data_IF_949234955667
#
_entry.id   IF_949234955667
#
_cell.length_a   1.000
_cell.length_b   1.000
_cell.length_c   1.000
_cell.angle_alpha   90.00
_cell.angle_beta   90.00
_cell.angle_gamma   90.00
#
_symmetry.space_group_name_H-M   'P 1'
#
loop_
_entity.id
_entity.type
_entity.pdbx_description
1 polymer ?
#
# COMPACT_ATOMS: atom_id res chain seq x y z
N UNK A 1 -37.90 20.53 -65.48
CA UNK A 1 -37.81 21.22 -63.89
C UNK A 1 -37.47 19.97 -63.66
N UNK A 2 -37.02 20.16 -62.23
CA UNK A 2 -35.50 21.00 -61.45
C UNK A 2 -34.77 19.96 -61.47
N UNK A 3 -33.43 19.71 -61.87
CA UNK A 3 -32.06 19.90 -61.23
C UNK A 3 -31.27 18.90 -60.31
N UNK A 4 -30.35 19.14 -60.78
CA UNK A 4 -28.85 18.10 -60.47
C UNK A 4 -28.48 18.09 -59.32
N UNK A 5 -27.78 16.67 -58.11
CA UNK A 5 -26.99 16.41 -57.55
C UNK A 5 -26.77 17.12 -56.34
N UNK A 6 -25.44 16.74 -55.33
CA UNK A 6 -24.59 15.14 -55.43
C UNK A 6 -24.66 14.37 -54.58
N UNK A 7 -24.18 13.39 -54.48
CA UNK A 7 -23.02 12.43 -54.22
C UNK A 7 -22.38 13.09 -52.92
N UNK A 8 -22.55 11.97 -51.77
CA UNK A 8 -21.22 12.06 -50.95
C UNK A 8 -21.02 10.80 -50.12
N UNK A 9 -19.59 10.31 -50.64
CA UNK A 9 -19.16 8.87 -50.22
C UNK A 9 -18.76 9.31 -48.65
N UNK A 10 -19.10 8.18 -48.11
CA UNK A 10 -18.93 7.48 -46.78
C UNK A 10 -18.28 6.52 -46.73
N UNK A 11 -16.77 6.33 -46.75
CA UNK A 11 -16.28 5.40 -46.33
C UNK A 11 -16.59 3.97 -45.40
N UNK A 12 -16.31 2.45 -45.37
CA UNK A 12 -16.57 1.43 -45.19
C UNK A 12 -15.66 2.07 -43.76
N UNK A 13 -15.55 2.31 -42.84
CA UNK A 13 -14.96 1.08 -41.45
C UNK A 13 -16.07 0.32 -40.77
N UNK A 14 -15.74 -1.13 -40.63
CA UNK A 14 -16.27 -2.02 -39.51
C UNK A 14 -16.03 -1.37 -38.45
N UNK A 15 -16.82 -2.25 -37.54
CA UNK A 15 -16.37 -2.09 -35.98
C UNK A 15 -14.88 -2.97 -35.28
N UNK A 16 -13.99 -1.87 -35.47
CA UNK A 16 -13.27 -2.95 -34.06
C UNK A 16 -13.51 -2.83 -33.13
N UNK A 17 -13.64 -4.18 -32.98
CA UNK A 17 -13.25 -5.22 -31.79
C UNK A 17 -12.90 -4.52 -30.67
N UNK A 18 -13.17 -3.72 -29.80
CA UNK A 18 -12.63 -3.57 -28.80
C UNK A 18 -12.71 -4.67 -27.80
N UNK A 19 -11.57 -5.24 -27.61
CA UNK A 19 -11.57 -6.10 -26.83
C UNK A 19 -11.41 -5.07 -25.59
N UNK A 20 -12.67 -5.32 -24.92
CA UNK A 20 -12.63 -4.99 -23.58
C UNK A 20 -12.09 -6.14 -22.76
N UNK A 21 -10.53 -5.41 -22.43
CA UNK A 21 -9.92 -6.56 -21.57
C UNK A 21 -10.67 -6.68 -20.14
N UNK A 22 -11.40 -7.28 -19.85
CA UNK A 22 -12.24 -7.34 -18.56
C UNK A 22 -11.08 -7.16 -17.41
N UNK A 23 -10.60 -6.24 -17.10
CA UNK A 23 -9.79 -5.81 -15.76
C UNK A 23 -10.82 -6.09 -14.83
N UNK A 24 -10.26 -7.47 -14.09
CA UNK A 24 -10.61 -8.23 -13.04
C UNK A 24 -10.57 -7.36 -11.81
N UNK A 25 -11.79 -7.38 -11.25
CA UNK A 25 -12.09 -6.56 -9.75
C UNK A 25 -10.85 -6.80 -9.23
N UNK A 26 -10.81 -5.75 -8.47
CA UNK A 26 -9.54 -5.98 -7.42
C UNK A 26 -9.51 -7.41 -6.50
N UNK A 27 -10.44 -7.74 -6.00
CA UNK A 27 -11.08 -9.06 -5.46
C UNK A 27 -10.90 -10.49 -6.31
N UNK A 28 -10.72 -10.09 -6.90
CA UNK A 28 -10.79 -11.37 -8.62
C UNK A 28 -9.31 -11.29 -8.33
N UNK A 29 -8.31 -10.32 -8.12
CA UNK A 29 -6.55 -10.55 -8.77
C UNK A 29 -6.57 -10.68 -7.16
N UNK A 30 -6.59 -10.24 -5.70
CA UNK A 30 -6.65 -10.94 -4.83
C UNK A 30 -6.75 -12.86 -4.36
N UNK A 31 -8.11 -12.81 -4.92
CA UNK A 31 -8.12 -14.37 -4.74
C UNK A 31 -7.60 -15.56 -5.64
N UNK A 32 -6.76 -14.81 -7.10
CA UNK A 32 -6.09 -16.03 -7.93
C UNK A 32 -4.69 -15.60 -7.45
N UNK A 33 -3.47 -14.22 -6.32
CA UNK A 33 -2.91 -14.47 -5.67
C UNK A 33 -3.09 -15.80 -5.19
N UNK A 34 -4.10 -15.52 -3.90
CA UNK A 34 -4.52 -16.15 -2.84
C UNK A 34 -4.53 -18.10 -3.35
N UNK A 35 -4.78 -17.98 -4.57
CA UNK A 35 -4.91 -19.71 -4.61
C UNK A 35 -3.79 -19.78 -5.62
N UNK A 36 -2.79 -19.04 -5.99
CA UNK A 36 -1.21 -19.12 -7.00
C UNK A 36 -0.51 -19.74 -5.19
N UNK A 37 -0.70 -18.97 -4.17
CA UNK A 37 0.35 -19.03 -3.59
C UNK A 37 -0.30 -20.60 -2.25
N UNK A 38 -1.74 -20.88 -2.16
CA UNK A 38 -2.52 -22.07 -1.87
C UNK A 38 -1.99 -23.45 -2.35
N UNK A 39 -1.69 -22.77 -3.79
CA UNK A 39 -1.55 -24.65 -4.15
C UNK A 39 0.19 -25.34 -4.01
N UNK A 40 1.27 -24.09 -3.37
CA UNK A 40 2.30 -24.14 -3.19
C UNK A 40 2.00 -25.28 -1.44
N UNK A 41 0.77 -25.09 -0.28
CA UNK A 41 0.73 -25.25 0.56
C UNK A 41 0.12 -27.02 0.96
N UNK A 42 -0.06 -27.61 1.64
CA UNK A 42 -0.68 -29.01 1.87
C UNK A 42 -1.73 -28.14 2.95
N UNK A 43 -2.64 -27.81 3.00
CA UNK A 43 -3.40 -27.70 3.59
C UNK A 43 -4.61 -28.27 3.35
N UNK A 44 -5.88 -28.59 4.25
CA UNK A 44 -7.08 -29.41 4.62
C UNK A 44 -7.50 -28.09 3.49
N UNK A 45 -8.75 -28.54 2.72
CA UNK A 45 -9.46 -28.08 2.24
C UNK A 45 -10.17 -26.76 2.77
N UNK A 46 -11.08 -27.58 3.52
CA UNK A 46 -12.48 -26.48 4.54
C UNK A 46 -10.82 -25.87 5.33
N UNK A 47 -9.38 -25.52 5.95
CA UNK A 47 -8.68 -24.29 5.86
C UNK A 47 -8.47 -23.72 4.93
N UNK A 48 -8.33 -23.38 3.63
CA UNK A 48 -8.11 -23.48 2.39
C UNK A 48 -8.94 -22.41 2.06
N UNK A 49 -10.67 -22.79 2.41
CA UNK A 49 -11.81 -22.33 1.74
C UNK A 49 -12.08 -20.80 3.03
N UNK A 50 -11.59 -21.44 4.41
CA UNK A 50 -11.84 -20.31 5.37
C UNK A 50 -10.93 -19.23 5.44
N UNK A 51 -9.83 -19.34 4.83
CA UNK A 51 -8.77 -18.07 4.37
C UNK A 51 -9.35 -17.48 2.84
N UNK A 52 -10.43 -18.24 2.51
CA UNK A 52 -10.39 -17.71 1.18
C UNK A 52 -11.69 -16.54 1.12
N UNK A 53 -12.34 -16.68 2.19
CA UNK A 53 -13.49 -15.08 2.52
C UNK A 53 -13.11 -14.48 3.65
N UNK A 54 -13.58 -13.47 3.55
CA UNK A 54 -13.74 -12.39 5.18
C UNK A 54 -14.94 -13.01 6.25
N UNK A 55 -14.49 -13.22 7.09
CA UNK A 55 -14.88 -13.58 8.64
C UNK A 55 -16.11 -12.50 8.82
N UNK A 56 -16.09 -11.15 8.37
CA UNK A 56 -17.02 -10.35 8.28
C UNK A 56 -16.98 -9.17 7.74
N UNK A 57 -18.51 -8.64 6.77
CA UNK A 57 -18.67 -7.40 6.33
C UNK A 57 -19.66 -6.80 6.62
N UNK A 58 -19.46 -5.81 6.66
CA UNK A 58 -20.61 -4.40 7.56
C UNK A 58 -20.42 -3.27 6.54
N UNK A 59 -21.45 -3.54 5.68
CA UNK A 59 -22.13 -1.55 5.42
C UNK A 59 -23.20 -0.91 5.40
N UNK A 60 -22.69 -0.18 5.93
CA UNK A 60 -23.70 1.16 6.37
C UNK A 60 -24.07 2.57 5.81
N UNK A 61 -25.19 2.58 5.76
CA UNK A 61 -25.66 3.87 5.22
C UNK A 61 -25.88 5.04 6.28
N UNK A 62 -25.60 5.86 6.53
CA UNK A 62 -25.62 7.10 7.49
C UNK A 62 -25.79 8.40 6.65
N UNK A 63 -27.00 9.43 7.47
CA UNK A 63 -27.16 10.41 7.25
C UNK A 63 -26.02 11.56 7.78
N UNK A 64 -25.66 12.61 6.43
CA UNK A 64 -25.04 14.01 7.34
C UNK A 64 -25.45 15.13 6.96
N UNK A 65 -26.31 15.98 7.52
CA UNK A 65 -26.39 16.78 7.56
C UNK A 65 -25.45 17.80 7.12
N UNK A 66 -25.90 18.38 5.75
CA UNK A 66 -24.72 19.45 4.81
C UNK A 66 -24.83 20.88 5.70
N UNK A 67 -23.98 21.87 4.72
CA UNK A 67 -23.95 23.05 5.58
C UNK A 67 -25.13 23.78 4.77
N UNK A 68 -25.55 23.68 3.46
CA UNK A 68 -27.21 23.83 3.05
C UNK A 68 -27.82 23.63 3.77
N UNK A 69 -27.47 22.42 4.71
CA UNK A 69 -29.44 22.35 5.41
C UNK A 69 -29.63 21.21 4.84
N UNK A 70 -29.10 20.29 3.75
CA UNK A 70 -29.66 19.24 3.10
C UNK A 70 -29.28 18.31 4.00
N UNK A 71 -29.84 16.85 3.93
CA UNK A 71 -29.40 15.90 3.94
C UNK A 71 -28.99 14.38 3.35
N UNK A 72 -27.63 14.61 2.90
CA UNK A 72 -26.87 13.45 2.39
C UNK A 72 -26.89 11.81 3.15
N UNK A 73 -27.18 10.95 2.18
CA UNK A 73 -26.89 9.86 2.41
C UNK A 73 -25.64 9.36 2.27
N UNK A 74 -24.57 8.57 2.64
CA UNK A 74 -23.44 8.07 2.37
C UNK A 74 -23.03 6.54 2.71
N UNK A 75 -22.70 5.50 1.83
CA UNK A 75 -22.64 4.25 1.91
C UNK A 75 -21.05 4.42 2.82
N UNK A 76 -20.82 3.11 3.69
CA UNK A 76 -19.45 3.20 4.11
C UNK A 76 -19.30 1.66 4.40
N UNK A 77 -18.40 0.99 4.99
CA UNK A 77 -17.91 -0.40 4.94
C UNK A 77 -16.60 -0.65 5.29
N UNK A 78 -17.15 -2.10 6.25
CA UNK A 78 -15.99 -2.24 7.20
C UNK A 78 -16.12 -3.39 7.07
N UNK A 79 -14.16 -4.27 6.25
CA UNK A 79 -14.61 -6.05 6.08
C UNK A 79 -13.58 -6.02 7.23
N UNK A 80 -13.27 -7.02 7.86
CA UNK A 80 -13.05 -8.18 8.46
C UNK A 80 -12.51 -9.35 7.32
N UNK A 81 -11.35 -9.52 7.59
CA UNK A 81 -10.80 -10.58 5.99
C UNK A 81 -10.38 -11.79 7.30
N UNK A 82 -9.55 -11.67 7.92
CA UNK A 82 -9.37 -12.84 9.63
C UNK A 82 -9.28 -12.02 10.31
N UNK A 83 -9.64 -12.07 11.38
CA UNK A 83 -9.13 -12.46 12.95
C UNK A 83 -8.07 -13.67 13.82
N UNK A 84 -8.03 -14.84 13.21
CA UNK A 84 -7.23 -15.63 13.78
C UNK A 84 -5.96 -15.37 14.47
N UNK A 85 -4.86 -14.07 14.15
CA UNK A 85 -3.65 -14.17 14.67
C UNK A 85 -3.88 -12.75 15.61
N UNK A 86 -5.00 -12.00 15.93
CA UNK A 86 -5.35 -11.37 16.78
C UNK A 86 -6.55 -10.31 16.35
N UNK A 87 -6.26 -9.00 17.00
CA UNK A 87 -7.27 -7.69 16.53
C UNK A 87 -6.92 -7.52 14.80
N UNK A 88 -8.01 -7.01 14.13
CA UNK A 88 -8.35 -6.70 12.94
C UNK A 88 -7.04 -5.11 12.72
N UNK A 89 -6.29 -5.35 11.41
CA UNK A 89 -5.90 -3.79 11.29
C UNK A 89 -5.88 -3.57 9.88
N UNK A 90 -5.86 -2.25 9.67
CA UNK A 90 -6.32 -1.42 8.31
C UNK A 90 -6.84 -0.36 8.31
N UNK A 91 -6.47 0.05 7.11
CA UNK A 91 -7.25 1.93 6.82
C UNK A 91 -8.50 2.04 6.50
N UNK A 92 -8.81 3.28 6.74
CA UNK A 92 -10.39 3.99 6.03
C UNK A 92 -9.81 4.45 4.58
N UNK A 93 -10.60 4.47 3.46
CA UNK A 93 -10.43 5.11 2.19
C UNK A 93 -11.92 5.59 2.16
N UNK A 94 -11.34 7.04 1.90
CA UNK A 94 -12.25 7.97 1.44
C UNK A 94 -12.61 8.37 -0.58
N UNK A 95 -13.27 7.61 -1.22
CA UNK A 95 -13.37 7.90 -2.29
C UNK A 95 -14.43 7.66 -3.27
N UNK A 96 -14.71 8.32 -4.05
CA UNK A 96 -16.07 8.45 -4.86
C UNK A 96 -16.12 6.92 -5.59
N UNK A 97 -15.00 6.35 -5.39
CA UNK A 97 -15.12 5.27 -6.54
C UNK A 97 -14.94 3.80 -5.81
N UNK A 98 -14.97 3.44 -4.28
CA UNK A 98 -15.01 2.88 -3.01
C UNK A 98 -15.86 1.40 -3.44
N UNK A 99 -15.43 0.52 -3.64
CA UNK A 99 -16.56 -0.79 -3.66
C UNK A 99 -16.19 -1.46 -2.65
N UNK A 100 -17.29 -2.80 -2.40
CA UNK A 100 -17.02 -3.46 -1.09
C UNK A 100 -15.88 -4.04 -1.72
N UNK A 101 -15.90 -5.08 -3.11
CA UNK A 101 -15.65 -6.10 -3.29
C UNK A 101 -13.34 -5.17 -3.44
N UNK A 102 -13.17 -3.99 -3.99
CA UNK A 102 -12.02 -3.58 -3.52
C UNK A 102 -11.98 -3.22 -1.92
N UNK A 103 -12.69 -2.89 -0.87
CA UNK A 103 -12.44 -3.48 0.40
C UNK A 103 -12.15 -4.86 0.69
N UNK A 104 -12.76 -5.31 0.08
CA UNK A 104 -12.55 -7.00 0.60
C UNK A 104 -11.36 -7.57 -0.02
N UNK A 105 -10.47 -6.89 -1.19
CA UNK A 105 -9.07 -6.82 -1.40
C UNK A 105 -8.53 -6.72 -0.83
N UNK A 106 -8.82 -5.31 -0.29
CA UNK A 106 -7.69 -4.18 0.89
C UNK A 106 -7.66 -5.25 1.93
N UNK A 107 -8.54 -6.09 2.56
CA UNK A 107 -8.61 -5.99 3.97
C UNK A 107 -7.82 -7.78 3.49
N UNK A 108 -8.13 -8.50 2.49
CA UNK A 108 -6.81 -9.69 2.40
C UNK A 108 -5.59 -9.50 2.67
N UNK A 109 -5.15 -8.34 1.74
CA UNK A 109 -3.55 -7.60 1.83
C UNK A 109 -3.40 -7.51 3.04
N UNK A 110 -4.27 -6.45 3.66
CA UNK A 110 -3.65 -6.50 5.09
C UNK A 110 -3.45 -7.85 5.90
N UNK A 111 -4.31 -8.79 6.03
CA UNK A 111 -4.22 -10.25 6.76
C UNK A 111 -2.70 -10.88 6.21
N UNK A 112 -2.58 -10.75 4.97
CA UNK A 112 -1.39 -11.14 4.40
C UNK A 112 0.01 -10.23 4.91
N UNK A 113 0.16 -9.17 4.76
CA UNK A 113 0.68 -8.06 4.85
C UNK A 113 1.39 -8.10 6.31
N UNK A 114 0.25 -8.09 7.39
CA UNK A 114 0.30 -8.25 8.91
C UNK A 114 0.62 -9.43 9.21
N UNK A 115 0.65 -10.76 8.48
CA UNK A 115 1.21 -11.88 9.20
C UNK A 115 2.84 -12.38 8.53
N UNK A 116 2.89 -11.53 7.55
CA UNK A 116 4.18 -11.62 6.44
C UNK A 116 5.48 -11.12 7.59
N UNK A 117 4.72 -9.86 8.27
CA UNK A 117 5.43 -8.78 8.83
C UNK A 117 5.21 -9.67 10.77
N UNK A 118 4.35 -10.69 10.88
CA UNK A 118 4.92 -11.46 12.01
C UNK A 118 3.81 -10.37 13.32
N UNK A 119 3.34 -9.69 12.53
CA UNK A 119 2.77 -8.54 13.58
C UNK A 119 1.56 -9.67 14.28
N UNK A 120 0.94 -8.91 15.59
CA UNK A 120 0.11 -10.08 16.49
C UNK A 120 -1.75 -9.77 15.67
N UNK A 121 -1.66 -9.41 14.34
CA UNK A 121 -2.81 -8.83 13.82
C UNK A 121 -3.38 -9.60 12.51
N UNK A 122 -4.76 -9.97 12.54
CA UNK A 122 -5.36 -10.13 11.43
C UNK A 122 -5.63 -8.96 10.30
N UNK A 123 -6.37 -8.86 9.54
CA UNK A 123 -7.08 -7.81 8.36
C UNK A 123 -8.00 -7.49 8.30
N UNK A 124 -8.19 -6.27 8.30
CA UNK A 124 -8.81 -5.65 8.03
C UNK A 124 -8.93 -4.13 6.50
N UNK A 125 -10.21 -3.80 6.56
CA UNK A 125 -10.24 -2.38 5.67
C UNK A 125 -11.84 -1.87 5.95
N UNK A 126 -11.59 -0.58 5.85
CA UNK A 126 -12.80 -0.01 5.31
C UNK A 126 -12.51 1.53 4.19
N UNK A 127 -14.03 1.39 4.06
CA UNK A 127 -14.42 2.75 3.33
C UNK A 127 -15.80 3.35 3.12
N UNK A 128 -15.56 4.75 3.00
CA UNK A 128 -16.61 5.61 2.26
C UNK A 128 -17.13 5.88 1.01
N UNK A 129 -17.89 5.73 0.58
CA UNK A 129 -18.08 5.89 -1.11
C UNK A 129 -18.20 7.81 -0.93
N UNK A 130 -17.01 8.62 -1.40
CA UNK A 130 -17.12 9.97 -1.00
C UNK A 130 -15.99 10.31 -1.64
N UNK A 131 -15.97 11.57 -2.48
CA UNK A 131 -15.20 12.54 -2.85
C UNK A 131 -15.21 13.61 -1.75
N UNK A 132 -13.66 13.55 -0.45
CA UNK A 132 -13.56 14.34 0.42
C UNK A 132 -13.44 15.82 0.06
N UNK A 133 -12.80 16.07 -1.41
CA UNK A 133 -12.44 17.60 -1.92
C UNK A 133 -14.09 18.46 -1.87
N UNK A 134 -14.74 17.65 -2.44
CA UNK A 134 -16.20 18.18 -2.41
C UNK A 134 -17.26 18.56 -1.43
N UNK A 135 -16.49 18.35 0.29
CA UNK A 135 -16.65 18.51 1.49
C UNK A 135 -15.89 19.96 1.86
N UNK A 136 -16.82 20.46 2.70
CA UNK A 136 -15.95 21.31 4.00
C UNK A 136 -15.86 20.84 4.92
N UNK A 137 -14.48 21.36 5.74
CA UNK A 137 -14.04 20.60 6.60
C UNK A 137 -15.07 20.35 7.87
N UNK A 138 -16.58 20.73 8.04
CA UNK A 138 -17.47 20.43 8.64
C UNK A 138 -18.16 19.60 8.66
N UNK A 139 -18.26 19.68 7.26
CA UNK A 139 -19.22 18.40 6.58
C UNK A 139 -18.32 16.74 6.65
N UNK A 140 -16.66 16.95 6.23
CA UNK A 140 -15.96 15.98 6.61
C UNK A 140 -16.03 15.54 8.05
N UNK A 141 -15.93 16.37 8.66
CA UNK A 141 -15.63 15.98 10.61
C UNK A 141 -16.84 15.33 10.51
N UNK A 142 -18.38 15.96 10.23
CA UNK A 142 -19.89 14.81 10.54
C UNK A 142 -19.84 13.80 10.02
N UNK A 143 -19.90 13.33 8.69
CA UNK A 143 -19.64 12.64 8.10
C UNK A 143 -18.42 11.43 8.76
N UNK A 144 -17.37 12.05 9.01
CA UNK A 144 -16.24 10.53 9.97
C UNK A 144 -16.48 10.41 11.01
N UNK A 145 -17.57 11.50 11.93
CA UNK A 145 -17.96 11.02 13.22
C UNK A 145 -18.88 10.05 13.25
N UNK A 146 -20.23 10.32 11.98
CA UNK A 146 -20.82 9.66 12.04
C UNK A 146 -20.71 8.11 11.31
N UNK A 147 -19.47 8.21 10.28
CA UNK A 147 -19.52 6.48 10.07
C UNK A 147 -18.59 6.02 11.02
N UNK A 148 -17.70 6.69 12.36
CA UNK A 148 -17.25 6.13 13.34
C UNK A 148 -17.82 5.59 14.13
N UNK A 149 -18.86 6.16 14.54
CA UNK A 149 -20.45 5.53 15.13
C UNK A 149 -21.06 4.52 14.87
N UNK A 150 -21.20 4.29 13.32
CA UNK A 150 -21.92 2.87 12.63
C UNK A 150 -20.77 1.57 12.58
N UNK A 151 -19.92 1.96 12.26
CA UNK A 151 -18.53 0.98 13.00
C UNK A 151 -18.05 0.74 14.23
N UNK A 152 -18.83 1.30 15.42
CA UNK A 152 -18.07 1.46 16.18
C UNK A 152 -18.29 -0.06 17.11
N UNK A 153 -19.44 -0.28 17.02
CA UNK A 153 -19.92 -2.34 17.66
C UNK A 153 -18.43 -3.31 16.72
N UNK A 154 -17.63 -2.68 15.72
CA UNK A 154 -16.74 -3.75 15.84
C UNK A 154 -15.56 -3.02 15.88
N UNK A 155 -15.15 -1.87 16.40
CA UNK A 155 -13.94 -1.16 16.55
C UNK A 155 -13.80 -1.35 18.59
N UNK A 156 -13.22 -1.34 18.81
CA UNK A 156 -12.14 -1.38 20.10
C UNK A 156 -10.00 -1.88 19.78
N UNK A 157 -9.75 -1.53 21.00
CA UNK A 157 -8.33 -1.75 20.85
C UNK A 157 -7.83 -3.26 20.59
N UNK A 158 -8.76 -3.70 21.16
CA UNK A 158 -8.33 -5.84 21.40
C UNK A 158 -9.20 -6.34 20.42
N UNK A 159 -9.96 -5.49 19.28
CA UNK A 159 -10.88 -6.00 18.19
C UNK A 159 -10.64 -5.69 16.93
N UNK A 160 -10.80 -4.17 16.74
CA UNK A 160 -10.44 -3.71 15.32
C UNK A 160 -9.80 -2.73 15.21
N UNK A 161 -8.34 -2.15 14.41
CA UNK A 161 -8.28 -0.97 14.79
C UNK A 161 -8.04 -0.35 13.65
N UNK A 162 -9.00 0.79 13.14
CA UNK A 162 -8.58 1.51 11.79
C UNK A 162 -7.15 2.17 11.63
N UNK A 163 -6.94 2.47 10.78
CA UNK A 163 -5.57 3.74 10.46
C UNK A 163 -6.19 4.82 9.29
N UNK A 164 -5.25 5.62 8.89
CA UNK A 164 -5.27 6.35 7.51
C UNK A 164 -5.44 5.04 5.92
N UNK A 165 -5.81 5.80 5.20
CA UNK A 165 -5.95 5.38 3.64
C UNK A 165 -5.81 6.56 2.97
N UNK A 166 -6.24 6.00 1.64
CA UNK A 166 -6.40 7.27 0.87
C UNK A 166 -7.66 8.33 0.93
N UNK A 167 -7.67 9.45 0.99
CA UNK A 167 -8.35 10.62 1.29
C UNK A 167 -8.70 10.75 2.85
N UNK A 168 -8.16 10.15 3.47
CA UNK A 168 -8.14 10.03 5.22
C UNK A 168 -6.63 10.83 5.56
N UNK A 169 -6.72 11.25 6.67
CA UNK A 169 -5.54 12.09 7.50
C UNK A 169 -5.50 11.79 8.88
N UNK A 170 -4.71 12.39 9.45
CA UNK A 170 -4.37 11.97 11.17
C UNK A 170 -5.42 12.59 11.65
N UNK A 171 -6.08 13.82 11.13
CA UNK A 171 -7.07 14.71 11.30
C UNK A 171 -8.26 13.74 11.65
N UNK A 172 -8.72 13.12 10.60
CA UNK A 172 -9.91 12.17 10.50
C UNK A 172 -10.00 11.03 11.79
N UNK A 173 -8.48 10.64 11.92
CA UNK A 173 -8.37 9.42 13.03
C UNK A 173 -8.39 10.48 14.13
N UNK A 174 -7.71 11.35 14.43
CA UNK A 174 -8.26 12.09 15.69
C UNK A 174 -9.99 12.02 15.92
N UNK A 175 -10.63 12.70 14.47
CA UNK A 175 -12.19 12.50 15.36
C UNK A 175 -12.19 11.38 15.53
N UNK A 176 -12.03 10.14 14.57
CA UNK A 176 -12.68 8.72 14.99
C UNK A 176 -12.08 8.44 16.60
N UNK A 177 -11.02 8.42 16.70
CA UNK A 177 -10.48 8.49 17.98
C UNK A 177 -11.89 9.54 19.35
N UNK A 178 -11.74 10.11 19.38
CA UNK A 178 -12.72 11.56 20.02
C UNK A 178 -14.35 10.68 20.20
N UNK A 179 -14.76 10.53 18.66
CA UNK A 179 -15.67 9.94 18.51
C UNK A 179 -16.26 8.64 19.49
N UNK A 180 -15.29 7.79 19.22
CA UNK A 180 -15.32 6.57 20.09
C UNK A 180 -15.29 6.37 21.60
N UNK A 181 -14.13 7.52 21.96
CA UNK A 181 -13.68 7.88 23.02
C UNK A 181 -14.85 8.33 23.94
N UNK A 182 -15.54 9.39 23.39
CA UNK A 182 -16.75 10.22 23.76
C UNK A 182 -18.06 9.13 24.02
N UNK A 183 -18.51 8.20 23.29
CA UNK A 183 -19.00 7.50 23.19
C UNK A 183 -18.93 6.27 24.39
N UNK A 184 -17.75 5.84 24.80
CA UNK A 184 -17.33 4.89 25.90
C UNK A 184 -16.91 5.33 27.06
N UNK A 185 -16.93 6.91 27.21
CA UNK A 185 -16.84 7.73 28.51
C UNK A 185 -15.65 8.23 28.90
N UNK A 186 -14.42 7.64 28.27
CA UNK A 186 -12.81 7.97 28.86
C UNK A 186 -11.99 7.56 27.27
N UNK A 187 -11.13 8.19 27.46
CA UNK A 187 -9.79 8.32 26.42
C UNK A 187 -9.64 7.04 25.83
N UNK A 188 -9.65 6.70 24.57
CA UNK A 188 -8.83 5.06 23.53
C UNK A 188 -7.73 5.66 22.79
N UNK A 189 -6.59 5.99 22.74
CA UNK A 189 -5.61 6.53 22.08
C UNK A 189 -5.67 4.91 20.95
N UNK A 190 -5.56 4.07 21.82
CA UNK A 190 -5.49 2.71 21.18
C UNK A 190 -6.47 2.05 20.13
N UNK A 191 -7.54 3.00 19.89
CA UNK A 191 -8.59 2.17 19.09
C UNK A 191 -8.08 2.63 17.62
N UNK A 192 -7.46 3.74 17.31
CA UNK A 192 -6.81 3.87 15.85
C UNK A 192 -5.59 4.37 15.62
N UNK A 193 -5.16 3.82 14.48
CA UNK A 193 -3.37 4.57 14.34
C UNK A 193 -3.37 5.44 13.19
N UNK A 194 -2.21 6.40 13.26
CA UNK A 194 -1.71 7.26 12.37
C UNK A 194 -2.29 9.01 12.97
N UNK A 195 -2.37 8.42 14.51
CA UNK A 195 -2.89 10.13 15.04
C UNK A 195 -1.68 10.81 15.07
N UNK A 196 -2.39 11.79 15.01
CA UNK A 196 -1.43 13.43 15.04
C UNK A 196 -0.24 12.72 16.82
N UNK A 197 0.86 13.66 16.86
CA UNK A 197 1.39 13.00 18.22
C UNK A 197 0.97 13.74 19.29
N UNK A 198 0.32 14.56 19.63
CA UNK A 198 -0.21 15.58 20.03
C UNK A 198 -1.62 14.45 20.81
N UNK A 199 -2.07 13.75 20.24
CA UNK A 199 -2.90 12.37 21.07
C UNK A 199 -2.50 11.29 20.97
N UNK A 200 -1.19 10.57 20.73
CA UNK A 200 -0.99 9.42 20.92
C UNK A 200 -0.38 8.61 19.56
N UNK A 201 -0.54 9.47 18.86
CA UNK A 201 0.87 9.04 17.85
C UNK A 201 2.15 9.18 17.63
N UNK A 202 2.68 8.02 16.86
CA UNK A 202 4.06 7.42 17.20
C UNK A 202 4.57 8.28 16.27
N UNK A 203 5.88 8.80 16.77
CA UNK A 203 7.28 9.16 15.92
C UNK A 203 7.66 8.29 15.07
N UNK A 204 8.11 8.80 13.73
CA UNK A 204 8.64 8.21 12.52
C UNK A 204 7.66 7.80 11.90
N UNK A 205 6.02 7.53 12.14
CA UNK A 205 5.10 6.78 11.35
C UNK A 205 4.93 7.62 9.59
N UNK A 206 6.06 8.99 9.70
CA UNK A 206 5.70 9.43 8.41
C UNK A 206 6.58 8.41 7.27
N UNK A 207 7.95 8.84 7.68
CA UNK A 207 8.79 8.32 7.20
C UNK A 207 9.58 6.54 7.27
N UNK A 208 8.79 5.80 8.07
CA UNK A 208 8.43 4.53 8.34
C UNK A 208 8.41 3.77 6.62
N UNK A 209 7.51 4.04 6.20
CA UNK A 209 7.64 3.38 4.72
C UNK A 209 8.46 3.31 3.82
N UNK A 210 9.21 4.88 3.23
CA UNK A 210 10.25 4.74 2.76
C UNK A 210 11.90 4.50 3.29
N UNK A 211 11.44 4.17 4.93
CA UNK A 211 13.05 3.62 5.32
C UNK A 211 12.67 1.92 5.24
N UNK A 212 11.56 1.51 5.62
CA UNK A 212 11.23 0.09 5.38
C UNK A 212 11.66 -0.54 3.45
N UNK A 213 11.00 0.11 2.73
CA UNK A 213 11.71 -0.02 1.26
C UNK A 213 13.32 -0.39 1.73
N UNK A 214 13.68 1.12 2.02
CA UNK A 214 15.58 0.95 1.72
C UNK A 214 16.31 -0.40 2.88
N UNK A 215 15.74 -0.19 3.80
CA UNK A 215 15.73 -1.65 4.66
C UNK A 215 15.72 -3.01 3.94
N UNK A 216 14.90 -3.29 3.21
CA UNK A 216 14.34 -3.90 2.22
C UNK A 216 15.59 -4.25 0.75
N UNK A 217 15.73 -2.87 0.31
CA UNK A 217 16.43 -3.15 -0.87
C UNK A 217 18.46 -2.87 -0.50
N UNK A 218 18.49 -2.71 0.79
CA UNK A 218 19.66 -3.33 1.81
C UNK A 218 19.98 -4.28 1.54
N UNK A 219 18.93 -5.41 1.90
CA UNK A 219 19.09 -6.43 1.89
C UNK A 219 19.18 -7.42 0.46
N UNK A 220 18.55 -7.09 -0.23
CA UNK A 220 18.47 -7.21 -1.41
C UNK A 220 20.06 -7.09 -2.63
N UNK A 221 20.32 -6.01 -2.26
CA UNK A 221 21.67 -5.47 -2.66
C UNK A 221 22.81 -6.47 -1.71
N UNK A 222 22.66 -6.89 -0.87
CA UNK A 222 23.66 -7.73 -0.11
C UNK A 222 23.35 -9.25 -1.12
N UNK A 223 21.75 -9.52 -0.97
CA UNK A 223 22.02 -11.12 -1.46
C UNK A 223 22.20 -11.12 -2.84
N UNK A 224 22.22 -9.76 -3.36
CA UNK A 224 22.52 -10.09 -5.13
C UNK A 224 24.38 -9.90 -5.21
N UNK A 225 24.96 -9.46 -3.96
CA UNK A 225 26.20 -9.79 -4.20
C UNK A 225 26.52 -7.90 -4.67
N UNK A 226 25.65 -6.92 -4.64
CA UNK A 226 25.93 -5.65 -5.35
C UNK A 226 26.71 -5.04 -3.94
N UNK A 227 27.44 -3.99 -4.34
CA UNK A 227 27.65 -3.07 -2.72
C UNK A 227 26.55 -1.84 -2.75
N UNK A 228 26.21 -1.33 -1.79
CA UNK A 228 25.25 -0.47 -1.81
C UNK A 228 26.06 1.00 -2.17
N UNK A 229 27.34 1.41 -1.84
CA UNK A 229 28.06 2.22 -2.34
C UNK A 229 28.26 2.08 -3.78
N UNK A 230 27.88 3.54 -4.64
CA UNK A 230 27.69 3.74 -6.05
C UNK A 230 26.52 2.88 -6.81
N UNK A 231 25.95 1.46 -6.10
CA UNK A 231 24.81 1.23 -6.58
C UNK A 231 23.70 2.46 -6.90
N UNK A 232 23.37 2.17 -8.49
CA UNK A 232 22.57 3.15 -9.21
C UNK A 232 20.96 2.68 -8.64
N UNK A 233 20.12 4.01 -8.35
CA UNK A 233 18.87 3.90 -8.01
C UNK A 233 18.37 4.96 -8.53
N UNK A 234 16.92 4.31 -9.27
CA UNK A 234 15.95 5.16 -9.91
C UNK A 234 14.56 4.64 -8.64
N UNK A 235 14.20 6.17 -8.43
CA UNK A 235 12.67 6.26 -7.47
C UNK A 235 11.69 6.67 -8.77
N UNK A 236 10.40 5.99 -8.64
CA UNK A 236 9.18 6.75 -9.62
C UNK A 236 8.47 7.43 -8.44
N UNK A 237 8.01 8.54 -8.37
CA UNK A 237 7.62 8.83 -7.35
C UNK A 237 8.25 9.99 -6.19
N UNK A 238 8.15 11.47 -6.46
CA UNK A 238 8.79 11.32 -5.06
C UNK A 238 7.87 12.45 -3.95
N UNK A 239 6.73 11.46 -3.71
CA UNK A 239 6.12 11.50 -2.31
C UNK A 239 6.38 11.33 -0.83
N UNK A 240 6.04 11.28 0.03
CA UNK A 240 6.64 10.23 0.72
C UNK A 240 7.55 9.55 0.84
N UNK A 241 6.76 8.20 0.43
CA UNK A 241 7.61 7.03 0.45
C UNK A 241 8.80 7.44 -0.55
N UNK A 242 8.62 7.87 -1.36
CA UNK A 242 10.06 7.96 -2.38
C UNK A 242 10.49 8.93 -2.38
N UNK A 243 10.45 10.12 -1.76
CA UNK A 243 11.36 10.89 -1.19
C UNK A 243 12.95 10.57 0.23
N UNK A 244 11.62 9.70 1.10
CA UNK A 244 12.24 8.98 2.15
C UNK A 244 13.07 7.71 1.77
N UNK A 245 12.52 7.28 0.79
CA UNK A 245 13.47 6.28 0.09
C UNK A 245 14.84 6.60 -0.78
N UNK A 246 14.20 7.81 -1.61
CA UNK A 246 15.61 8.51 -2.63
C UNK A 246 16.56 9.15 -1.13
N UNK A 247 16.35 9.55 -0.05
CA UNK A 247 16.73 10.21 1.14
C UNK A 247 17.95 8.88 1.72
N UNK A 248 17.11 7.92 2.04
CA UNK A 248 18.07 7.17 2.95
C UNK A 248 19.13 5.57 1.96
N UNK A 249 18.21 6.02 0.53
CA UNK A 249 19.76 5.36 -0.36
C UNK A 249 20.61 6.31 -0.64
N UNK A 250 20.59 7.70 -0.71
CA UNK A 250 21.58 8.50 -0.67
C UNK A 250 22.51 8.70 0.52
N UNK A 251 21.78 8.32 2.24
CA UNK A 251 22.61 8.45 2.84
C UNK A 251 23.26 7.05 2.99
N UNK A 252 22.97 5.83 2.73
CA UNK A 252 23.43 4.55 2.40
C UNK A 252 24.64 4.67 1.22
N UNK A 253 25.33 5.92 0.35
CA UNK A 253 25.85 6.32 -0.56
C UNK A 253 25.79 5.46 -1.88
N UNK A 254 23.97 5.21 -2.28
CA UNK A 254 24.04 4.84 -3.07
C UNK A 254 23.76 5.98 -4.20
N UNK A 255 23.75 5.68 -5.80
CA UNK A 255 24.40 6.89 -6.52
C UNK A 255 22.40 6.88 -6.99
N UNK A 256 21.60 8.10 -6.46
CA UNK A 256 20.22 8.19 -6.86
C UNK A 256 20.43 9.18 -8.32
N UNK A 257 19.72 8.27 -9.32
CA UNK A 257 19.96 8.79 -10.44
C UNK A 257 18.73 9.63 -11.43
N UNK A 258 17.45 9.19 -11.41
CA UNK A 258 16.54 9.45 -11.35
C UNK A 258 15.65 9.43 -10.07
N UNK A 259 14.72 10.33 -9.95
CA UNK A 259 13.64 10.58 -9.75
C UNK A 259 12.18 11.86 -10.57
N UNK A 260 11.00 11.18 -10.13
CA UNK A 260 10.02 11.31 -11.37
C UNK A 260 9.23 12.48 -10.08
N UNK A 261 8.26 12.85 -10.53
CA UNK A 261 6.87 12.92 -9.85
C UNK A 261 5.74 13.45 -10.71
N UNK A 262 4.40 14.06 -10.35
CA UNK A 262 3.46 13.82 -11.18
C UNK A 262 3.70 15.25 -12.39
N UNK A 263 4.36 15.87 -12.74
CA UNK A 263 4.95 16.69 -13.88
C UNK A 263 6.05 16.26 -14.60
N UNK A 264 6.77 15.13 -14.08
CA UNK A 264 7.90 14.55 -14.49
C UNK A 264 8.70 14.60 -13.93
N UNK A 265 10.10 13.79 -14.41
CA UNK A 265 10.91 13.23 -13.61
C UNK A 265 12.47 14.62 -14.19
N UNK A 266 13.99 13.91 -13.15
CA UNK A 266 15.03 14.74 -13.75
C UNK A 266 15.91 13.20 -13.60
N UNK A 267 16.75 12.72 -14.44
CA UNK A 267 17.66 12.30 -14.36
C UNK A 267 19.17 13.01 -14.78
N UNK A 268 20.10 12.11 -13.82
CA UNK A 268 21.48 12.33 -14.02
C UNK A 268 22.54 10.84 -13.97
N UNK A 269 23.19 10.69 -14.63
CA UNK A 269 24.12 9.44 -15.54
C UNK A 269 24.51 9.33 -13.76
N UNK A 270 25.12 10.48 -13.23
CA UNK A 270 26.41 10.81 -12.18
C UNK A 270 25.74 11.38 -11.05
N UNK A 271 24.41 11.14 -11.18
CA UNK A 271 23.80 10.73 -9.83
C UNK A 271 23.42 12.51 -8.93
N UNK A 272 22.80 12.57 -8.07
CA UNK A 272 22.28 14.26 -7.82
C UNK A 272 22.53 14.65 -6.01
N UNK A 273 22.19 15.17 -5.45
CA UNK A 273 22.46 15.66 -3.74
C UNK A 273 20.81 15.86 -3.80
N UNK A 274 20.21 14.81 -2.64
CA UNK A 274 19.13 14.16 -2.50
C UNK A 274 18.77 15.85 -1.40
N UNK A 275 19.43 15.26 -0.38
CA UNK A 275 18.88 16.61 0.51
C UNK A 275 18.72 17.97 -0.18
N UNK A 276 19.97 18.59 -1.21
CA UNK A 276 19.62 19.61 -2.29
C UNK A 276 18.14 19.85 -2.71
N UNK A 277 17.77 18.53 -3.40
CA UNK A 277 16.71 18.24 -4.22
C UNK A 277 15.42 18.01 -3.55
N UNK A 278 15.30 17.63 -1.95
CA UNK A 278 14.52 18.01 -1.23
C UNK A 278 13.94 19.27 -0.89
N UNK A 279 14.76 19.87 -0.55
CA UNK A 279 15.25 21.33 -0.64
C UNK A 279 14.42 21.84 -1.49
N UNK A 280 15.05 21.84 -2.62
CA UNK A 280 14.11 22.37 -4.17
C UNK A 280 12.90 22.07 -4.21
N UNK A 281 12.63 20.72 -3.99
CA UNK A 281 10.67 20.57 -4.07
C UNK A 281 9.98 21.14 -2.83
N UNK A 282 10.91 21.42 -1.90
CA UNK A 282 9.70 22.47 -1.02
C UNK A 282 9.94 23.54 -1.29
N UNK A 283 10.38 24.06 -2.28
CA UNK A 283 9.89 25.54 -2.76
C UNK A 283 9.74 25.74 -3.42
N UNK A 284 10.00 24.78 -5.11
CA UNK A 284 9.57 24.73 -6.20
C UNK A 284 8.30 23.87 -6.56
N UNK A 285 8.42 23.17 -5.71
CA UNK A 285 6.61 22.34 -5.60
C UNK A 285 6.61 21.03 -6.37
N UNK A 286 8.06 20.93 -6.88
CA UNK A 286 8.07 19.73 -8.31
C UNK A 286 9.51 19.52 -8.06
N UNK A 287 9.82 18.30 -8.47
CA UNK A 287 11.40 17.92 -9.21
C UNK A 287 11.77 18.70 -10.04
N UNK A 288 10.87 18.91 -11.21
CA UNK A 288 10.90 20.23 -12.28
C UNK A 288 12.19 21.22 -11.88
N UNK A 289 13.07 21.31 -12.89
CA UNK A 289 14.35 22.02 -12.87
C UNK A 289 15.07 22.28 -12.22
N UNK A 290 15.62 21.22 -11.24
CA UNK A 290 16.70 20.79 -10.58
C UNK A 290 17.73 20.80 -11.17
N UNK A 291 18.37 21.83 -11.20
CA UNK A 291 19.72 21.96 -11.62
C UNK A 291 20.50 20.79 -12.15
N UNK A 292 21.57 20.87 -13.12
CA UNK A 292 22.64 19.55 -13.54
C UNK A 292 21.56 18.61 -13.64
N UNK A 293 20.52 18.35 -13.97
CA UNK A 293 19.66 17.39 -14.24
C UNK A 293 19.20 17.46 -15.77
N UNK A 294 19.02 16.49 -16.85
CA UNK A 294 18.12 16.24 -17.84
C UNK A 294 16.81 15.92 -17.35
N UNK A 295 15.50 16.11 -18.18
CA UNK A 295 14.18 15.69 -17.88
C UNK A 295 14.23 14.33 -18.28
N UNK A 296 13.35 14.17 -17.88
CA UNK A 296 13.02 12.43 -17.99
C UNK A 296 11.36 12.22 -17.38
N UNK A 297 10.58 10.96 -18.77
CA UNK A 297 8.87 10.92 -17.90
C UNK A 297 9.62 9.87 -17.07
N UNK A 298 7.84 9.74 -17.01
CA UNK A 298 7.18 8.48 -15.86
C UNK A 298 7.10 7.60 -16.50
N UNK A 299 7.09 6.87 -17.75
CA UNK A 299 7.46 5.85 -18.55
C UNK A 299 8.75 5.98 -18.81
N UNK A 300 9.73 6.53 -19.34
CA UNK A 300 11.02 6.19 -19.53
C UNK A 300 11.73 5.76 -18.17
N UNK A 301 11.59 6.51 -17.05
CA UNK A 301 12.17 5.84 -15.76
C UNK A 301 11.99 4.27 -15.43
N UNK A 302 10.61 3.62 -15.99
CA UNK A 302 10.58 2.71 -15.69
C UNK A 302 11.90 1.28 -16.13
N UNK A 303 11.95 1.80 -17.48
CA UNK A 303 12.94 1.44 -18.55
C UNK A 303 14.62 1.42 -18.41
N UNK A 304 14.55 2.70 -17.37
CA UNK A 304 16.17 3.15 -16.97
C UNK A 304 16.80 2.08 -16.75
N UNK A 305 17.82 1.59 -17.25
CA UNK A 305 19.23 1.10 -16.43
C UNK A 305 19.54 1.28 -15.10
N UNK A 306 19.67 0.48 -14.36
CA UNK A 306 19.75 0.88 -12.90
C UNK A 306 20.03 -0.58 -12.15
N UNK A 307 20.33 -0.26 -11.10
CA UNK A 307 20.75 -1.48 -10.25
C UNK A 307 19.46 -1.88 -9.31
N UNK A 308 18.44 -0.92 -8.63
CA UNK A 308 17.16 -0.66 -8.04
C UNK A 308 16.35 0.13 -8.60
N UNK A 309 15.74 0.21 -9.17
CA UNK A 309 14.16 0.51 -9.19
C UNK A 309 13.05 0.47 -8.11
N UNK A 310 12.46 1.80 -7.66
CA UNK A 310 11.86 1.70 -7.06
C UNK A 310 10.16 2.60 -7.22
N UNK A 311 9.23 1.93 -7.75
CA UNK A 311 7.80 2.07 -7.98
C UNK A 311 6.99 2.42 -6.52
N UNK A 312 7.37 3.89 -6.54
CA UNK A 312 6.86 4.45 -5.13
C UNK A 312 5.22 5.96 -5.52
N UNK A 313 4.94 5.17 -6.69
CA UNK A 313 3.86 6.23 -7.33
C UNK A 313 2.35 5.66 -7.08
N UNK A 314 1.96 5.73 -8.23
CA UNK A 314 0.51 4.69 -8.41
C UNK A 314 0.65 3.39 -8.68
N UNK A 315 -0.78 2.21 -8.61
CA UNK A 315 -0.66 1.15 -8.81
C UNK A 315 -0.14 0.99 -10.69
N UNK A 316 -0.39 -0.39 -11.25
CA UNK A 316 -0.26 -0.95 -12.27
C UNK A 316 0.54 -0.44 -13.70
N UNK A 317 1.93 0.50 -12.66
CA UNK A 317 2.50 1.51 -13.38
C UNK A 317 3.63 0.10 -14.62
N UNK A 318 4.22 -0.83 -13.96
CA UNK A 318 4.69 -1.94 -14.43
C UNK A 318 3.21 -3.06 -15.07
N UNK A 319 3.27 -2.97 -16.32
CA UNK A 319 2.17 -4.49 -17.17
C UNK A 319 2.97 -4.81 -18.33
N UNK A 320 2.46 -5.92 -18.62
CA UNK A 320 2.45 -6.53 -19.33
C UNK A 320 3.34 -5.46 -21.48
N UNK A 321 2.42 -4.31 -20.87
CA UNK A 321 3.24 -3.50 -22.37
C UNK A 321 4.87 -2.67 -21.95
N UNK A 322 5.00 -2.72 -21.00
CA UNK A 322 6.35 -1.98 -20.48
C UNK A 322 7.11 -3.25 -19.93
N UNK A 323 6.76 -4.17 -19.44
CA UNK A 323 7.97 -4.78 -18.47
C UNK A 323 8.97 -5.67 -19.10
N UNK A 324 8.94 -5.67 -20.59
CA UNK A 324 10.14 -6.31 -21.35
C UNK A 324 11.26 -5.09 -21.34
N UNK A 325 10.91 -3.82 -21.03
CA UNK A 325 11.78 -2.42 -21.34
C UNK A 325 12.43 -2.17 -19.60
N UNK A 326 11.56 -3.06 -18.72
CA UNK A 326 12.62 -3.06 -17.28
C UNK A 326 14.58 -3.21 -17.35
N UNK A 327 15.11 -2.80 -16.96
CA UNK A 327 16.38 -2.60 -17.14
C UNK A 327 16.84 -2.73 -15.60
N UNK A 328 16.32 -3.15 -14.01
CA UNK A 328 17.01 -3.42 -13.57
C UNK A 328 17.40 -4.29 -12.85
N UNK A 329 18.08 -4.59 -11.68
CA UNK A 329 18.66 -5.19 -10.88
C UNK A 329 17.22 -5.99 -10.02
N UNK A 330 17.02 -4.82 -9.32
CA UNK A 330 15.99 -5.54 -8.27
C UNK A 330 14.96 -4.14 -8.35
N UNK A 331 13.71 -5.02 -8.40
CA UNK A 331 12.58 -4.22 -8.31
C UNK A 331 12.38 -4.38 -6.87
N UNK A 332 12.07 -2.83 -6.22
CA UNK A 332 11.15 -2.75 -5.11
C UNK A 332 9.93 -1.92 -4.93
N UNK A 333 8.75 -2.80 -4.47
CA UNK A 333 7.88 -1.94 -4.72
C UNK A 333 7.48 -1.31 -3.81
N UNK A 334 7.47 0.40 -3.82
CA UNK A 334 7.19 1.19 -2.50
C UNK A 334 5.52 1.18 -2.83
N UNK A 335 5.16 1.34 -3.79
CA UNK A 335 3.53 1.80 -3.74
C UNK A 335 3.03 0.24 -3.54
N UNK A 336 1.75 0.08 -3.25
CA UNK A 336 0.50 -0.95 -3.44
C UNK A 336 0.64 -1.28 -4.90
N UNK A 337 1.02 -2.56 -5.33
CA UNK A 337 0.45 -3.17 -6.92
C UNK A 337 0.86 -2.41 -7.96
N UNK A 338 2.30 -1.69 -8.32
CA UNK A 338 2.64 -1.05 -9.13
C UNK A 338 2.99 -2.09 -10.26
N UNK A 339 3.14 -3.71 -10.01
CA UNK A 339 3.24 -4.25 -10.79
C UNK A 339 1.87 -5.23 -11.55
N UNK A 340 1.76 -5.60 -12.44
CA UNK A 340 0.72 -6.55 -13.05
C UNK A 340 1.31 -8.16 -12.70
N UNK A 341 -0.32 -8.71 -12.64
CA UNK A 341 0.70 -10.18 -13.06
C UNK A 341 1.38 -10.82 -13.63
N UNK A 342 0.60 -10.41 -15.20
CA UNK A 342 1.31 -10.76 -16.52
C UNK A 342 2.91 -10.01 -16.48
N UNK A 343 3.14 -8.71 -15.99
CA UNK A 343 4.48 -8.08 -16.07
C UNK A 343 5.12 -9.22 -15.04
N UNK A 344 4.89 -9.24 -13.47
CA UNK A 344 5.30 -10.36 -12.75
C UNK A 344 6.27 -11.49 -13.24
N UNK A 345 5.41 -12.33 -13.74
CA UNK A 345 5.94 -13.60 -14.90
C UNK A 345 7.02 -12.72 -15.79
N UNK A 346 6.74 -11.66 -16.49
CA UNK A 346 7.90 -11.16 -17.23
C UNK A 346 9.31 -11.10 -16.67
N UNK A 347 9.51 -10.06 -15.61
CA UNK A 347 10.42 -10.13 -14.42
C UNK A 347 10.89 -11.12 -13.91
N UNK A 348 10.13 -12.01 -13.57
CA UNK A 348 11.10 -13.16 -13.16
C UNK A 348 12.20 -13.91 -14.29
N UNK A 349 10.98 -13.71 -15.19
CA UNK A 349 12.07 -14.94 -16.62
C UNK A 349 13.16 -13.98 -16.79
N UNK A 350 12.91 -12.59 -16.92
CA UNK A 350 14.32 -11.95 -16.99
C UNK A 350 15.13 -11.96 -15.66
N UNK A 351 15.13 -12.33 -14.72
CA UNK A 351 15.78 -12.78 -13.32
C UNK A 351 15.98 -11.67 -12.49
N UNK A 352 15.13 -10.75 -12.93
CA UNK A 352 14.72 -9.48 -12.30
C UNK A 352 14.80 -9.88 -10.27
N UNK A 353 14.93 -9.29 -9.18
CA UNK A 353 14.57 -9.94 -8.22
C UNK A 353 13.70 -8.75 -7.51
N UNK A 354 12.09 -9.11 -7.56
CA UNK A 354 11.53 -8.74 -6.79
C UNK A 354 11.27 -8.35 -5.91
N UNK A 355 11.00 -7.56 -4.76
CA UNK A 355 10.93 -7.36 -3.53
C UNK A 355 9.10 -6.70 -3.68
N UNK A 356 9.04 -7.76 -3.30
CA UNK A 356 6.98 -7.51 -3.41
C UNK A 356 6.50 -6.82 -2.50
N UNK A 357 5.58 -5.60 -2.93
CA UNK A 357 4.81 -4.77 -1.86
C UNK A 357 4.28 -4.95 -0.65
N UNK A 358 3.74 -6.36 -0.32
CA UNK A 358 3.39 -6.70 0.71
C UNK A 358 4.36 -6.72 1.94
N UNK A 359 5.84 -6.79 1.52
CA UNK A 359 7.18 -6.97 1.90
C UNK A 359 7.30 -5.38 2.21
N UNK A 360 8.22 -5.01 1.05
CA UNK A 360 9.03 -3.79 0.93
C UNK A 360 8.16 -2.18 1.36
N UNK A 361 6.62 -2.39 1.16
CA UNK A 361 6.13 -1.03 1.88
C UNK A 361 5.80 -1.37 3.23
N UNK A 362 5.78 -2.68 3.68
CA UNK A 362 5.11 -2.77 5.07
C UNK A 362 5.90 -2.19 6.45
N UNK A 363 7.10 -1.33 6.20
CA UNK A 363 7.42 -0.67 7.38
C UNK A 363 6.16 0.67 7.90
N UNK A 364 5.46 0.89 7.21
CA UNK A 364 3.96 1.81 7.83
C UNK A 364 3.30 0.91 8.35
N UNK A 365 2.70 -0.26 8.48
CA UNK A 365 2.19 -0.73 9.04
C UNK A 365 2.62 -1.02 10.32
N UNK A 366 4.21 -1.56 9.99
CA UNK A 366 5.02 -1.96 11.56
C UNK A 366 5.24 -0.70 12.85
N UNK A 367 4.91 0.98 11.72
CA UNK A 367 5.83 1.86 13.08
C UNK A 367 3.77 1.78 13.69
N UNK A 368 2.70 1.70 12.19
CA UNK A 368 1.41 1.56 13.16
C UNK A 368 1.23 0.51 14.30
N UNK A 369 1.84 -0.69 14.34
CA UNK A 369 1.87 -1.65 15.59
C UNK A 369 2.50 -1.51 16.28
N UNK A 370 3.54 -0.53 16.22
CA UNK A 370 4.25 0.28 17.50
C UNK A 370 3.48 1.35 18.20
N UNK A 371 2.63 2.46 17.00
CA UNK A 371 1.88 3.32 17.74
C UNK A 371 0.74 2.71 18.79
N UNK A 372 0.07 1.50 18.53
CA UNK A 372 -0.85 0.96 19.11
C UNK A 372 -0.02 -0.11 20.68
N UNK A 373 1.21 -0.60 20.09
CA UNK A 373 1.68 -1.03 21.76
C UNK A 373 2.05 -0.01 22.64
N UNK A 374 2.19 1.10 21.94
CA UNK A 374 2.72 2.28 22.78
C UNK A 374 1.29 2.77 23.74
N UNK A 375 0.19 3.29 22.66
CA UNK A 375 -0.67 3.45 23.35
C UNK A 375 -1.91 2.97 24.29
N UNK A 376 -1.59 1.25 24.22
CA UNK A 376 -2.21 0.24 25.11
C UNK A 376 -1.23 0.54 26.79
N UNK A 377 0.15 0.73 26.51
CA UNK A 377 0.75 1.71 27.90
C UNK A 377 0.95 2.67 28.37
N UNK A 378 0.48 3.66 27.80
CA UNK A 378 0.73 5.36 27.40
C UNK A 378 2.13 5.37 27.47
N UNK A 379 2.99 4.84 26.86
CA UNK A 379 4.59 4.55 26.83
C UNK A 379 5.20 4.63 25.73
N UNK A 380 5.73 6.40 25.03
CA UNK A 380 6.21 6.43 23.70
C UNK A 380 7.43 6.23 24.10
N UNK A 381 7.70 5.56 22.61
CA UNK A 381 9.07 5.09 22.24
C UNK A 381 10.13 6.56 21.42
N UNK A 382 11.34 7.22 21.62
CA UNK A 382 11.77 7.40 20.76
C UNK A 382 12.03 7.22 19.51
N UNK A 383 12.44 8.32 18.42
CA UNK A 383 12.54 7.88 16.86
C UNK A 383 13.86 6.94 16.86
N UNK A 384 14.91 6.49 17.49
CA UNK A 384 15.90 5.73 17.29
C UNK A 384 15.92 4.43 17.70
N UNK A 385 14.60 4.15 19.08
CA UNK A 385 13.87 2.98 19.57
C UNK A 385 13.21 2.64 18.18
N UNK A 386 12.20 3.53 17.54
CA UNK A 386 11.68 2.62 16.88
C UNK A 386 12.41 2.67 15.37
N UNK A 387 13.03 3.34 15.03
CA UNK A 387 13.88 2.96 13.33
C UNK A 387 14.51 1.66 13.62
N UNK A 388 15.29 0.92 15.15
CA UNK A 388 15.86 0.14 15.31
C UNK A 388 14.97 -1.14 15.24
N UNK A 389 13.81 -0.97 15.92
CA UNK A 389 12.80 -1.92 15.70
C UNK A 389 12.02 -2.29 14.44
N UNK A 390 11.68 -0.99 13.71
CA UNK A 390 11.57 -1.33 12.09
C UNK A 390 12.49 -2.00 11.28
N UNK A 391 13.77 -1.67 11.59
CA UNK A 391 14.76 -2.25 10.93
C UNK A 391 14.61 -3.83 11.46
N UNK A 392 14.79 -4.16 12.19
CA UNK A 392 14.43 -5.53 12.38
C UNK A 392 13.96 -6.56 12.60
N UNK A 393 12.65 -5.86 12.18
CA UNK A 393 11.35 -6.87 11.58
C UNK A 393 11.64 -6.34 10.33
N UNK A 394 11.80 -5.60 9.31
CA UNK A 394 11.93 -5.41 8.04
C UNK A 394 12.59 -6.71 7.47
N UNK A 395 13.90 -6.39 8.01
CA UNK A 395 15.12 -7.61 7.30
C UNK A 395 14.64 -8.73 8.21
N UNK A 396 14.16 -9.39 9.23
CA UNK A 396 13.32 -10.68 9.68
C UNK A 396 12.84 -11.29 8.68
N UNK A 397 12.12 -9.94 8.24
CA UNK A 397 10.57 -10.75 7.49
C UNK A 397 11.38 -10.73 5.62
N UNK A 398 12.21 -10.01 5.57
CA UNK A 398 12.85 -9.92 4.13
C UNK A 398 13.73 -11.44 4.25
N UNK A 399 14.30 -11.68 4.94
CA UNK A 399 15.30 -12.99 5.01
C UNK A 399 14.18 -14.52 4.81
N UNK A 400 13.01 -14.22 5.46
CA UNK A 400 12.34 -15.42 5.56
C UNK A 400 11.20 -15.44 4.36
N UNK A 401 11.21 -14.49 3.76
CA UNK A 401 10.50 -14.42 2.12
C UNK A 401 11.54 -14.81 1.28
N UNK A 402 13.21 -14.54 0.94
CA UNK A 402 14.31 -15.19 0.49
C UNK A 402 14.58 -16.73 0.76
N UNK A 403 14.40 -17.05 2.14
CA UNK A 403 14.38 -18.46 2.44
C UNK A 403 13.46 -19.23 2.26
N UNK A 404 12.13 -19.01 2.07
CA UNK A 404 10.93 -19.72 1.59
C UNK A 404 10.93 -19.53 0.14
N UNK A 405 11.21 -18.57 -0.94
CA UNK A 405 11.61 -19.01 -1.88
C UNK A 405 12.76 -19.58 -2.35
N UNK A 406 13.91 -20.02 -1.38
CA UNK A 406 15.04 -20.16 -2.31
C UNK A 406 14.40 -22.18 -1.34
N UNK A 407 13.63 -22.09 -1.13
CA UNK A 407 13.33 -23.79 0.05
C UNK A 407 12.47 -24.17 -1.05
N UNK A 408 11.26 -23.55 -1.76
CA UNK A 408 10.54 -24.17 -2.49
C UNK A 408 10.85 -23.72 -4.17
N UNK A 409 12.00 -22.86 -4.66
CA UNK A 409 12.12 -22.85 -6.40
C UNK A 409 11.32 -21.98 -6.83
N UNK A 410 10.30 -20.79 -6.14
CA UNK A 410 9.02 -20.48 -6.02
C UNK A 410 10.01 -18.55 -6.26
N UNK A 411 9.17 -17.39 -7.29
CA UNK A 411 9.15 -16.25 -7.09
C UNK A 411 9.07 -15.87 -5.99
N UNK A 412 9.52 -14.56 -5.13
CA UNK A 412 9.81 -13.94 -4.22
C UNK A 412 8.50 -13.22 -3.56
N UNK A 413 7.65 -12.58 -4.44
CA UNK A 413 6.37 -12.50 -4.53
C UNK A 413 5.42 -13.74 -3.90
N UNK A 414 5.26 -14.60 -4.61
CA UNK A 414 4.29 -16.17 -4.20
C UNK A 414 4.74 -16.51 -2.97
N UNK A 415 6.40 -16.59 -2.82
CA UNK A 415 7.00 -16.91 -1.35
C UNK A 415 6.56 -16.22 -0.27
N UNK A 416 6.62 -14.77 -0.45
CA UNK A 416 5.74 -13.95 0.71
C UNK A 416 4.82 -14.54 0.87
N UNK A 417 3.47 -14.32 -0.07
CA UNK A 417 2.19 -15.07 0.18
C UNK A 417 2.18 -16.38 1.05
N UNK A 418 2.44 -17.31 0.53
CA UNK A 418 2.74 -18.94 0.61
C UNK A 418 3.21 -18.45 2.22
N UNK A 419 4.19 -17.51 2.36
CA UNK A 419 4.87 -17.54 3.88
C UNK A 419 3.46 -17.09 4.82
N UNK A 420 3.12 -15.71 4.40
CA UNK A 420 1.95 -14.87 4.79
C UNK A 420 0.83 -15.80 5.56
N UNK A 421 0.48 -17.18 4.37
CA UNK A 421 -0.86 -17.88 4.22
C UNK A 421 -0.94 -18.85 5.34
N UNK A 422 0.30 -19.85 5.12
CA UNK A 422 0.65 -20.89 6.28
C UNK A 422 0.49 -20.51 7.40
N UNK A 423 1.32 -19.16 8.10
CA UNK A 423 1.07 -18.59 9.30
C UNK A 423 -0.19 -18.91 9.91
N UNK A 424 -1.17 -18.14 9.39
CA UNK A 424 -2.40 -17.90 9.51
C UNK A 424 -3.26 -19.36 9.90
N UNK A 425 -2.93 -20.11 8.21
CA UNK A 425 -3.34 -21.29 8.63
C UNK A 425 -2.61 -22.12 9.65
N UNK A 426 -1.47 -21.84 10.33
CA UNK A 426 -1.18 -22.87 11.27
C UNK A 426 -2.12 -22.15 12.40
N UNK A 427 -1.61 -20.98 12.61
CA UNK A 427 -2.46 -20.58 13.83
C UNK A 427 -4.17 -20.57 13.58
N UNK A 428 -5.02 -21.03 12.92
CA UNK A 428 -6.30 -21.06 12.42
C UNK A 428 -6.28 -22.79 12.96
N UNK A 429 -5.57 -23.75 12.56
CA UNK A 429 -5.05 -24.62 12.70
C UNK A 429 -5.32 -25.48 14.55
N UNK A 430 -4.37 -24.35 15.29
CA UNK A 430 -4.16 -24.86 16.40
C UNK A 430 -4.96 -24.38 17.57
N UNK A 431 -5.64 -23.28 16.90
CA UNK A 431 -7.15 -22.73 17.49
C UNK A 431 -7.91 -23.57 17.66
N UNK A 432 -8.27 -24.09 16.53
CA UNK A 432 -9.11 -25.26 16.19
C UNK A 432 -10.45 -23.99 15.52
N UNK A 433 -11.84 -24.94 15.05
CA UNK A 433 -12.98 -24.60 14.85
C UNK A 433 -13.77 -24.74 16.09
N UNK A 434 -14.42 -23.53 16.15
CA UNK A 434 -15.51 -22.62 17.09
C UNK A 434 -16.26 -21.72 16.99
N UNK A 435 -17.43 -21.24 17.51
CA UNK A 435 -17.70 -22.63 18.32
C UNK A 435 -18.53 -23.81 17.72
#
# INVERSE_FOLDING_TARGET
>A
MVALAPETTLKKTGPLVLVEQKETNAYANALAQFDKAVAHLNLNRGIAESLRYPKRELTVNFPVKMDNGEINVFTGYRVHHSTVRGPTKGGIRYHQDVTLDEVRALAMWMTWKCSLMNLPYGGAKGGVVVNPHSLSLQELEKLTRRYATEISILMNPSGDVPAPDVGTTPQIMAWIMDTYSMHEGFSHPAVVTGKPIEIGGSHGRIEATGHGVMYAVREALRTAGIQPKGATVAVQGFGNVGSVAARAAHDMKCNVIAVTDVTGGIYNANGFDVPALMQHVREAGSVAGFPGCDSITNAEILALKCDVLIPAALENQITSLNADKVQCRILAEGANGPTTPEADDILNDQGVFIIPDILCNAGGVTVSYFEWVQDLQSFFWTDEEIARQLERIMVSAFNAVVGEARKRGIDHRTAAQVLAIDRVAQALMIRGIYP
#
